data_IF_312633790895
#
_entry.id   IF_312633790895
#
_cell.length_a   1.000
_cell.length_b   1.000
_cell.length_c   1.000
_cell.angle_alpha   90.00
_cell.angle_beta   90.00
_cell.angle_gamma   90.00
#
_symmetry.space_group_name_H-M   'P 1'
#
loop_
_entity.id
_entity.type
_entity.pdbx_description
1 polymer ?
#
# COMPACT_ATOMS: atom_id res chain seq x y z
N UNK A 1 7.72 -36.66 40.88
CA UNK A 1 8.03 -36.95 39.21
C UNK A 1 8.54 -36.11 38.02
N UNK A 2 9.74 -35.89 37.58
CA UNK A 2 10.37 -35.13 36.50
C UNK A 2 10.02 -35.81 35.63
N UNK A 3 9.25 -35.12 34.38
CA UNK A 3 9.09 -34.63 33.39
C UNK A 3 9.48 -34.70 32.63
N UNK A 4 10.36 -34.70 32.29
CA UNK A 4 11.46 -34.44 30.70
C UNK A 4 11.07 -35.27 29.39
N UNK A 5 10.78 -34.59 28.30
CA UNK A 5 10.83 -35.27 27.21
C UNK A 5 12.43 -35.28 26.41
N UNK A 6 12.66 -35.99 26.11
CA UNK A 6 14.12 -36.04 25.76
C UNK A 6 13.79 -36.38 24.22
N UNK A 7 14.45 -35.91 23.24
CA UNK A 7 14.15 -36.06 21.65
C UNK A 7 15.79 -36.90 21.29
N UNK A 8 15.39 -38.33 20.92
CA UNK A 8 16.76 -38.70 20.97
C UNK A 8 17.33 -37.84 19.38
N UNK A 9 18.66 -38.02 19.39
CA UNK A 9 19.58 -37.34 18.42
C UNK A 9 19.30 -38.51 17.56
N UNK A 10 18.70 -39.65 17.06
CA UNK A 10 18.66 -40.05 15.89
C UNK A 10 17.35 -39.49 15.15
N UNK A 11 16.36 -39.03 16.11
CA UNK A 11 15.45 -38.43 15.64
C UNK A 11 15.77 -36.98 15.01
N UNK A 12 16.78 -36.50 15.00
CA UNK A 12 17.27 -35.40 14.37
C UNK A 12 17.45 -35.51 13.08
N UNK A 13 16.57 -36.07 12.26
CA UNK A 13 17.07 -35.75 11.03
C UNK A 13 16.59 -34.32 9.98
N UNK A 14 18.25 -34.07 9.60
CA UNK A 14 18.51 -33.25 8.67
C UNK A 14 18.44 -33.60 7.36
N UNK A 15 17.58 -34.18 6.45
CA UNK A 15 17.54 -34.14 5.07
C UNK A 15 18.45 -33.35 4.58
N UNK A 16 19.44 -33.63 3.52
CA UNK A 16 19.96 -32.92 2.47
C UNK A 16 18.95 -32.94 1.39
N UNK A 17 17.67 -33.38 1.24
CA UNK A 17 16.72 -33.46 -0.13
C UNK A 17 16.22 -32.25 -0.25
N UNK A 18 16.60 -31.76 -1.36
CA UNK A 18 16.14 -30.26 -1.82
C UNK A 18 14.64 -30.18 -1.22
N UNK A 19 13.89 -29.19 -1.04
CA UNK A 19 12.65 -29.16 -0.20
C UNK A 19 11.45 -29.42 -1.03
N UNK A 20 10.50 -30.43 -1.27
CA UNK A 20 9.44 -30.59 -1.90
C UNK A 20 8.71 -29.40 -1.53
N UNK A 21 9.19 -28.29 -1.35
CA UNK A 21 8.05 -27.26 -1.62
C UNK A 21 8.87 -26.37 -2.59
N UNK A 22 8.87 -26.92 -4.11
CA UNK A 22 8.80 -26.30 -5.33
C UNK A 22 7.42 -25.71 -6.26
N UNK A 23 6.64 -24.99 -5.28
CA UNK A 23 6.00 -24.06 -5.78
C UNK A 23 6.45 -23.21 -6.01
N UNK A 24 6.78 -22.73 -6.67
CA UNK A 24 7.98 -21.49 -7.59
C UNK A 24 7.30 -20.53 -6.67
N UNK A 25 8.08 -19.92 -6.38
CA UNK A 25 7.96 -18.44 -5.58
C UNK A 25 7.67 -16.92 -6.84
N UNK A 26 8.01 -17.72 -8.00
CA UNK A 26 7.67 -17.30 -9.72
C UNK A 26 6.26 -16.61 -9.29
N UNK A 27 6.14 -15.42 -9.00
CA UNK A 27 4.52 -14.85 -9.18
C UNK A 27 3.80 -15.01 -7.94
N UNK A 28 4.64 -14.52 -7.37
CA UNK A 28 3.62 -13.64 -6.05
C UNK A 28 3.33 -12.81 -5.96
N UNK A 29 1.87 -12.61 -6.86
CA UNK A 29 1.27 -11.14 -7.25
C UNK A 29 0.69 -10.57 -5.76
N UNK A 30 1.93 -8.83 -5.49
CA UNK A 30 1.03 -7.89 -4.71
C UNK A 30 1.31 -8.27 -3.59
N UNK A 31 2.44 -8.75 -3.26
CA UNK A 31 3.45 -9.23 -2.17
C UNK A 31 4.45 -8.50 -2.04
N UNK A 32 5.07 -7.29 -1.08
CA UNK A 32 6.15 -6.78 -0.61
C UNK A 32 6.54 -7.20 0.82
N UNK A 33 7.94 -7.36 0.54
CA UNK A 33 8.92 -7.70 1.71
C UNK A 33 9.76 -6.35 2.30
N UNK A 34 9.27 -6.43 3.49
CA UNK A 34 10.64 -4.97 4.45
C UNK A 34 11.86 -5.78 4.71
N UNK A 35 12.72 -5.38 4.63
CA UNK A 35 13.69 -5.98 5.43
C UNK A 35 14.97 -4.71 5.80
N UNK A 36 14.94 -4.65 7.23
CA UNK A 36 16.04 -3.77 7.94
C UNK A 36 17.30 -4.32 7.83
N UNK A 37 18.47 -3.60 7.87
CA UNK A 37 19.72 -4.09 8.46
C UNK A 37 20.42 -2.57 9.25
N UNK A 38 22.23 -2.71 9.74
CA UNK A 38 22.05 -1.56 10.26
C UNK A 38 23.59 -1.72 10.01
N UNK A 39 24.90 -0.47 10.19
CA UNK A 39 26.11 -0.47 10.29
C UNK A 39 26.60 -1.68 11.62
N UNK A 40 26.08 -1.14 12.64
CA UNK A 40 26.69 -1.43 14.00
C UNK A 40 26.53 -2.78 14.26
N UNK A 41 25.87 -3.62 13.61
CA UNK A 41 26.13 -5.30 13.74
C UNK A 41 25.09 -5.75 12.64
N UNK A 42 25.66 -7.59 12.73
CA UNK A 42 24.48 -8.16 11.43
C UNK A 42 23.01 -8.62 11.94
N UNK A 43 22.93 -8.12 12.94
CA UNK A 43 21.00 -8.25 13.22
C UNK A 43 20.00 -7.80 12.22
N UNK A 44 19.34 -8.40 11.54
CA UNK A 44 18.31 -7.75 10.82
C UNK A 44 16.92 -8.27 11.25
N UNK A 45 15.73 -7.67 10.62
CA UNK A 45 14.44 -8.13 11.02
C UNK A 45 13.62 -7.75 9.71
N UNK A 46 12.65 -8.27 9.43
CA UNK A 46 12.04 -8.04 8.33
C UNK A 46 10.47 -8.01 8.73
N UNK A 47 9.40 -7.85 7.44
CA UNK A 47 8.48 -7.33 7.50
C UNK A 47 7.78 -8.16 6.28
N UNK A 48 6.38 -8.60 6.11
CA UNK A 48 5.82 -8.80 4.74
C UNK A 48 4.53 -8.02 4.83
N UNK A 49 4.06 -7.71 3.65
CA UNK A 49 2.59 -7.38 3.58
C UNK A 49 2.21 -8.22 2.30
N UNK A 50 1.13 -8.92 2.40
CA UNK A 50 0.60 -9.40 1.25
C UNK A 50 -0.67 -8.72 0.65
N UNK A 51 -1.36 -8.70 -0.05
CA UNK A 51 -2.61 -8.68 -0.90
C UNK A 51 -3.68 -9.29 -1.19
N UNK A 52 -4.74 -10.22 -1.31
CA UNK A 52 -4.72 -11.03 -1.57
C UNK A 52 -6.49 -11.25 -1.61
N UNK A 53 -7.71 -11.45 -2.74
CA UNK A 53 -9.09 -11.57 -2.56
C UNK A 53 -9.33 -12.60 -1.20
N UNK A 54 -10.36 -12.84 -0.46
CA UNK A 54 -10.38 -13.12 0.69
C UNK A 54 -9.88 -12.73 1.19
N UNK A 55 -9.21 -12.04 1.93
CA UNK A 55 -8.44 -11.74 2.96
C UNK A 55 -9.23 -10.55 3.66
N UNK A 56 -8.85 -10.03 5.41
CA UNK A 56 -9.54 -9.28 5.86
C UNK A 56 -8.87 -8.34 6.44
N UNK A 57 -9.45 -6.83 7.23
CA UNK A 57 -8.75 -6.29 6.99
C UNK A 57 -9.16 -6.56 9.11
N UNK A 58 -9.63 -7.76 9.63
CA UNK A 58 -8.99 -7.55 10.82
C UNK A 58 -7.57 -9.08 11.01
N UNK A 59 -7.46 -9.22 12.43
CA UNK A 59 -6.62 -10.53 12.36
C UNK A 59 -7.34 -12.13 11.58
N UNK A 60 -6.63 -12.16 10.68
CA UNK A 60 -7.23 -13.95 10.25
C UNK A 60 -5.65 -14.88 10.43
N UNK A 61 -6.21 -15.94 11.16
CA UNK A 61 -4.85 -16.84 11.85
C UNK A 61 -4.55 -17.53 10.50
N UNK A 62 -5.83 -17.54 9.11
CA UNK A 62 -5.25 -18.48 8.19
C UNK A 62 -3.90 -17.45 7.37
N UNK A 63 -4.10 -16.31 7.71
CA UNK A 63 -3.18 -15.53 6.52
C UNK A 63 -2.20 -14.41 7.68
N UNK A 64 -2.53 -14.00 9.05
CA UNK A 64 -1.83 -12.98 9.48
C UNK A 64 -0.92 -13.81 10.43
N UNK A 65 0.40 -13.52 10.45
CA UNK A 65 1.36 -13.51 11.37
C UNK A 65 2.07 -12.61 12.65
N UNK A 66 1.39 -12.66 14.10
CA UNK A 66 1.76 -11.66 14.91
C UNK A 66 3.35 -11.62 14.96
N UNK A 67 3.66 -10.42 15.53
CA UNK A 67 5.31 -10.29 15.61
C UNK A 67 5.42 -11.16 16.87
N UNK A 68 6.63 -11.53 16.51
CA UNK A 68 7.44 -11.99 17.98
C UNK A 68 8.68 -10.90 18.07
N UNK A 69 8.47 -10.28 19.57
CA UNK A 69 10.03 -9.53 19.55
C UNK A 69 10.91 -10.22 20.09
N UNK A 70 12.52 -10.07 19.32
CA UNK A 70 13.29 -10.40 19.78
C UNK A 70 13.65 -9.95 21.48
N UNK A 71 14.39 -10.67 21.79
CA UNK A 71 15.11 -10.62 23.66
C UNK A 71 15.85 -9.97 23.31
N UNK A 72 16.60 -9.75 21.91
CA UNK A 72 18.21 -9.39 22.17
C UNK A 72 18.03 -7.71 21.66
N UNK A 73 18.18 -6.88 22.61
CA UNK A 73 17.71 -5.60 22.74
C UNK A 73 19.01 -4.90 21.48
N UNK A 74 19.50 -5.18 20.89
CA UNK A 74 20.72 -4.72 20.31
C UNK A 74 19.56 -4.96 18.50
N UNK A 75 19.21 -5.40 18.44
CA UNK A 75 19.03 -6.54 17.17
C UNK A 75 17.25 -4.87 17.22
N UNK A 76 17.42 -4.59 15.27
CA UNK A 76 16.31 -4.02 15.04
C UNK A 76 15.13 -4.91 15.32
N UNK A 77 14.15 -3.89 14.96
CA UNK A 77 12.77 -4.36 15.28
C UNK A 77 11.84 -3.68 13.87
N UNK A 78 11.22 -4.11 12.81
CA UNK A 78 10.22 -4.02 12.16
C UNK A 78 9.38 -4.76 11.83
N UNK A 79 7.65 -4.16 11.84
CA UNK A 79 6.54 -4.74 11.79
C UNK A 79 5.50 -3.58 11.23
N UNK A 80 4.47 -4.19 10.62
CA UNK A 80 2.96 -3.97 10.35
C UNK A 80 1.92 -3.44 12.01
N UNK A 81 1.22 -2.79 11.45
CA UNK A 81 0.54 -2.55 12.40
C UNK A 81 -1.16 -2.27 11.92
N UNK A 82 -1.97 -2.91 12.45
CA UNK A 82 -3.27 -2.90 12.19
C UNK A 82 -4.30 -3.78 13.38
N UNK A 83 -5.21 -2.38 13.56
CA UNK A 83 -6.59 -2.53 14.41
C UNK A 83 -5.76 -2.86 15.85
N UNK A 84 -4.67 -2.06 16.65
CA UNK A 84 -4.03 -2.11 17.54
C UNK A 84 -3.30 -3.17 17.88
N UNK A 85 -2.65 -4.44 16.55
CA UNK A 85 -2.31 -5.32 16.26
C UNK A 85 -1.03 -5.24 15.86
N UNK A 86 0.26 -6.34 16.45
CA UNK A 86 1.29 -6.11 15.71
C UNK A 86 1.66 -7.36 14.98
N UNK A 87 2.58 -6.97 13.33
CA UNK A 87 2.40 -8.25 12.85
C UNK A 87 3.64 -8.46 11.81
N UNK A 88 4.50 -9.74 12.07
CA UNK A 88 5.38 -10.21 11.10
C UNK A 88 5.12 -9.91 9.66
N UNK A 89 3.70 -10.60 9.37
CA UNK A 89 3.15 -10.78 8.08
C UNK A 89 1.79 -10.35 8.16
N UNK A 90 1.26 -9.37 7.69
CA UNK A 90 -0.06 -8.83 7.43
C UNK A 90 -0.62 -9.69 6.02
N UNK A 91 -1.81 -9.72 5.78
CA UNK A 91 -2.08 -10.03 4.51
C UNK A 91 -3.52 -9.31 4.28
N UNK A 92 -3.80 -8.31 3.22
CA UNK A 92 -5.20 -7.27 3.63
C UNK A 92 -5.42 -7.34 1.94
N UNK A 93 -6.80 -7.09 1.63
CA UNK A 93 -7.95 -7.03 0.95
C UNK A 93 -7.08 -6.83 -0.13
N UNK A 94 -7.54 -7.07 -1.19
CA UNK A 94 -7.24 -6.45 -3.10
C UNK A 94 -7.03 -5.26 -2.52
N UNK A 95 -5.99 -4.48 -3.00
CA UNK A 95 -6.10 -2.84 -3.33
C UNK A 95 -7.44 -2.31 -4.04
N UNK A 96 -8.26 -2.13 -3.22
CA UNK A 96 -9.71 -1.32 -4.37
C UNK A 96 -9.76 0.39 -3.72
N UNK A 97 -9.24 0.55 -2.88
CA UNK A 97 -9.27 1.81 -2.23
C UNK A 97 -7.85 2.24 -1.87
N UNK A 98 -7.43 3.28 -1.14
CA UNK A 98 -6.37 3.92 -0.50
C UNK A 98 -6.15 3.11 0.72
N UNK A 99 -4.70 2.76 1.28
CA UNK A 99 -4.22 2.22 2.00
C UNK A 99 -3.40 3.05 2.84
N UNK A 100 -3.48 3.51 3.95
CA UNK A 100 -2.18 3.98 4.88
C UNK A 100 -1.77 2.65 5.74
N UNK A 101 -0.79 2.43 5.33
CA UNK A 101 0.00 1.26 6.00
C UNK A 101 0.98 1.08 7.22
N UNK A 102 0.57 1.52 8.60
CA UNK A 102 1.80 1.82 9.10
C UNK A 102 3.09 0.96 9.53
N UNK A 103 3.88 1.17 9.22
CA UNK A 103 5.71 0.37 9.39
C UNK A 103 6.08 0.77 10.82
N UNK A 104 5.65 0.54 11.32
CA UNK A 104 6.78 0.73 13.18
C UNK A 104 7.92 -0.03 12.57
N UNK A 105 8.49 0.79 13.61
CA UNK A 105 10.45 0.21 13.35
C UNK A 105 10.77 1.01 14.84
N UNK A 106 11.75 -0.23 15.49
CA UNK A 106 12.48 0.34 16.93
C UNK A 106 13.90 -0.40 16.57
N UNK A 107 14.61 0.61 16.83
CA UNK A 107 16.08 0.64 16.24
C UNK A 107 16.94 -0.25 17.58
N UNK A 108 17.78 -1.10 17.78
CA UNK A 108 18.72 -1.67 18.88
C UNK A 108 19.89 -1.26 19.05
N UNK A 109 20.36 0.17 18.22
CA UNK A 109 21.79 0.57 18.79
C UNK A 109 21.30 2.14 17.80
N UNK A 110 22.17 2.85 17.95
CA UNK A 110 22.24 4.39 17.76
C UNK A 110 23.52 4.15 16.30
N UNK A 111 22.50 4.33 15.23
CA UNK A 111 23.64 3.88 13.85
C UNK A 111 22.78 4.45 12.53
N UNK A 112 23.01 4.07 11.60
CA UNK A 112 22.34 4.22 10.36
C UNK A 112 21.80 2.83 9.73
N UNK A 113 20.36 2.61 9.50
CA UNK A 113 19.66 1.53 8.78
C UNK A 113 19.77 1.54 7.87
N UNK A 114 19.67 0.51 6.98
CA UNK A 114 19.11 0.35 5.65
C UNK A 114 17.84 -0.62 5.53
N UNK A 115 16.48 0.32 4.86
CA UNK A 115 15.28 -0.42 4.61
C UNK A 115 15.61 -1.05 3.20
N UNK A 116 15.35 -1.93 2.79
CA UNK A 116 15.39 -2.50 1.28
C UNK A 116 13.67 -3.13 1.88
N UNK A 117 13.05 -3.06 0.05
CA UNK A 117 11.96 -3.38 0.02
C UNK A 117 11.98 -4.14 -1.38
N UNK A 118 11.19 -5.56 -1.38
CA UNK A 118 11.42 -6.18 -2.45
C UNK A 118 9.87 -6.66 -3.26
N UNK A 119 9.63 -6.78 -3.65
CA UNK A 119 8.20 -7.16 -4.97
C UNK A 119 6.88 -6.02 -5.24
N UNK A 120 7.66 -5.07 -5.20
CA UNK A 120 7.22 -4.03 -5.73
C UNK A 120 6.29 -3.80 -7.22
N UNK A 121 7.54 -4.56 -8.17
CA UNK A 121 7.16 -4.96 -9.24
C UNK A 121 6.04 -5.94 -9.24
N UNK A 122 5.85 -6.70 -8.52
CA UNK A 122 4.37 -7.46 -8.50
C UNK A 122 3.14 -6.95 -8.60
N UNK A 123 3.09 -5.25 -8.23
CA UNK A 123 2.27 -4.82 -8.28
C UNK A 123 1.88 -4.01 -9.65
N UNK A 124 1.04 -3.90 -10.31
CA UNK A 124 -0.02 -3.38 -11.58
C UNK A 124 -0.76 -1.94 -11.19
N UNK A 125 -0.17 -1.01 -12.07
CA UNK A 125 -1.25 0.33 -12.09
C UNK A 125 -1.36 0.70 -10.23
N UNK A 126 -0.31 0.65 -9.59
CA UNK A 126 -0.21 0.72 -8.08
C UNK A 126 0.69 1.72 -7.73
N UNK A 127 0.55 3.10 -7.59
CA UNK A 127 1.57 3.92 -6.45
C UNK A 127 1.64 3.48 -5.34
N UNK A 128 3.40 2.98 -5.12
CA UNK A 128 3.43 2.76 -3.34
C UNK A 128 4.55 3.54 -3.03
N UNK A 129 4.26 4.52 -1.95
CA UNK A 129 5.26 5.33 -1.66
C UNK A 129 5.41 5.03 0.04
N UNK A 130 6.49 5.54 0.49
CA UNK A 130 7.18 4.90 1.70
C UNK A 130 7.24 6.70 2.53
N UNK A 131 6.95 6.73 3.43
CA UNK A 131 6.36 8.22 4.15
C UNK A 131 7.35 7.74 4.85
N UNK A 132 8.52 8.59 5.53
CA UNK A 132 9.41 8.98 6.94
C UNK A 132 8.60 9.42 8.00
N UNK A 133 8.09 9.60 8.87
CA UNK A 133 7.51 9.99 9.81
C UNK A 133 8.13 11.22 10.53
N UNK A 134 9.18 10.94 10.46
CA UNK A 134 10.56 11.89 11.31
C UNK A 134 10.90 12.76 10.65
N UNK A 135 11.41 12.73 9.27
CA UNK A 135 11.49 13.46 8.52
C UNK A 135 10.38 14.47 7.54
N UNK A 136 9.97 13.50 7.22
CA UNK A 136 8.44 13.69 6.33
C UNK A 136 8.58 13.82 4.94
N UNK A 137 10.28 12.47 4.69
CA UNK A 137 10.57 12.30 3.26
C UNK A 137 9.37 11.25 3.08
N UNK A 138 9.43 11.83 1.57
CA UNK A 138 8.70 10.52 0.88
C UNK A 138 8.98 9.38 -0.40
N UNK A 139 9.31 8.72 -0.26
CA UNK A 139 9.72 7.56 -0.97
C UNK A 139 9.01 6.98 -2.12
N UNK A 140 8.99 7.30 -3.21
CA UNK A 140 8.40 6.61 -4.47
C UNK A 140 9.30 5.15 -4.56
N UNK A 141 8.75 4.21 -4.60
CA UNK A 141 9.07 2.82 -4.35
C UNK A 141 8.92 2.33 -5.90
N UNK A 142 8.56 2.54 -7.17
CA UNK A 142 9.00 2.38 -8.01
C UNK A 142 10.05 2.62 -8.79
N UNK A 143 10.75 4.07 -8.08
CA UNK A 143 11.84 4.68 -8.46
C UNK A 143 13.33 3.91 -7.77
N UNK A 144 12.87 3.69 -6.29
CA UNK A 144 13.81 3.40 -5.60
C UNK A 144 13.36 2.62 -4.09
N UNK A 145 14.04 1.13 -4.33
CA UNK A 145 13.27 0.28 -2.99
C UNK A 145 14.25 -0.31 -2.18
N UNK A 146 14.59 0.97 -1.54
CA UNK A 146 16.00 1.00 -0.32
C UNK A 146 16.00 2.78 -0.02
N UNK A 147 15.97 2.71 1.20
CA UNK A 147 16.06 3.98 1.95
C UNK A 147 16.78 3.83 3.05
N UNK A 148 18.01 4.90 3.00
CA UNK A 148 19.06 4.49 4.36
C UNK A 148 18.73 6.18 5.41
N UNK A 149 18.40 6.11 6.37
CA UNK A 149 18.32 6.60 7.29
C UNK A 149 18.87 6.34 8.67
N UNK A 150 19.22 7.43 9.50
CA UNK A 150 19.79 7.52 11.10
C UNK A 150 18.70 7.31 12.11
N UNK A 151 18.69 6.17 12.64
CA UNK A 151 18.18 6.25 14.21
C UNK A 151 18.55 5.68 15.41
N UNK A 152 17.86 5.73 16.67
CA UNK A 152 18.27 5.92 18.01
C UNK A 152 17.43 5.17 18.50
N UNK A 153 17.79 4.65 19.81
CA UNK A 153 16.87 3.72 20.86
C UNK A 153 15.79 4.52 21.78
N UNK A 154 16.19 5.81 21.70
CA UNK A 154 14.71 6.82 21.92
C UNK A 154 14.27 7.27 21.17
N UNK A 155 14.18 6.72 19.78
CA UNK A 155 13.22 7.30 18.60
C UNK A 155 11.57 6.19 18.81
N UNK A 156 11.34 7.28 18.88
CA UNK A 156 9.40 6.74 18.61
C UNK A 156 9.17 5.55 17.50
N UNK A 157 8.60 4.56 17.82
CA UNK A 157 8.49 3.19 16.84
C UNK A 157 7.88 3.39 16.12
N UNK A 158 6.76 4.72 15.60
CA UNK A 158 6.33 5.17 15.07
C UNK A 158 6.72 5.93 13.56
N UNK A 159 7.52 5.25 12.58
CA UNK A 159 8.51 5.63 11.88
C UNK A 159 7.97 5.77 10.24
N UNK A 160 7.49 4.82 9.69
CA UNK A 160 6.98 5.03 8.20
C UNK A 160 5.45 4.47 8.13
N UNK A 161 5.03 5.46 7.35
CA UNK A 161 3.45 4.65 6.84
C UNK A 161 4.05 4.73 5.03
N UNK A 162 3.42 3.47 4.66
CA UNK A 162 3.28 3.26 3.45
C UNK A 162 1.72 3.12 2.71
N UNK A 163 1.91 4.10 1.95
CA UNK A 163 0.92 4.88 1.26
C UNK A 163 0.31 4.05 -0.22
N UNK A 164 -0.29 3.37 -0.12
CA UNK A 164 -0.89 2.30 -1.69
C UNK A 164 -2.06 2.95 -2.22
N UNK A 165 -1.78 3.63 -3.17
CA UNK A 165 -2.94 4.27 -4.31
C UNK A 165 -3.16 3.07 -5.39
N UNK A 166 -4.11 2.86 -5.34
CA UNK A 166 -4.10 1.79 -7.05
C UNK A 166 -5.52 2.52 -7.57
N UNK A 167 -5.70 2.15 -8.71
CA UNK A 167 -6.45 3.12 -9.80
C UNK A 167 -8.01 3.80 -9.90
N UNK A 168 -8.48 3.39 -8.32
CA UNK A 168 -9.14 4.04 -7.93
C UNK A 168 -9.21 5.42 -7.03
N UNK A 169 -7.87 5.05 -6.73
CA UNK A 169 -7.25 6.37 -5.46
C UNK A 169 -6.94 7.41 -6.62
N UNK A 170 -8.23 8.73 -6.15
CA UNK A 170 -8.48 9.90 -6.61
C UNK A 170 -6.40 10.45 -7.16
N UNK A 171 -6.14 10.66 -8.07
CA UNK A 171 -4.39 11.32 -8.15
C UNK A 171 -4.70 12.50 -7.21
N UNK A 172 -3.24 12.22 -6.19
CA UNK A 172 -2.85 13.65 -5.18
C UNK A 172 -3.18 14.88 -6.48
N UNK A 173 -3.92 15.89 -5.43
CA UNK A 173 -3.75 17.07 -5.94
C UNK A 173 -3.01 17.99 -6.88
N UNK A 174 -3.12 17.55 -8.05
CA UNK A 174 -2.63 19.24 -8.67
C UNK A 174 -3.46 19.89 -8.51
N UNK A 175 -3.16 21.22 -7.67
CA UNK A 175 -3.45 21.92 -6.91
C UNK A 175 -3.94 23.48 -8.17
N UNK A 176 -3.29 22.78 -9.32
CA UNK A 176 -3.30 23.54 -11.00
C UNK A 176 -4.66 24.05 -11.40
N UNK A 177 -5.61 22.60 -11.19
CA UNK A 177 -7.18 22.51 -11.84
C UNK A 177 -8.01 22.93 -10.99
N UNK A 178 -8.00 22.54 -9.64
CA UNK A 178 -9.09 22.89 -8.86
C UNK A 178 -10.71 22.25 -9.47
N UNK A 179 -10.43 21.11 -9.75
CA UNK A 179 -11.76 20.12 -10.01
C UNK A 179 -11.16 18.61 -9.32
N UNK A 180 -11.73 17.95 -8.47
CA UNK A 180 -11.78 16.34 -8.26
C UNK A 180 -12.57 16.10 -8.91
N UNK A 181 -11.86 14.87 -10.01
CA UNK A 181 -12.71 13.93 -10.85
C UNK A 181 -12.46 12.73 -10.26
N UNK A 182 -13.09 11.70 -9.58
CA UNK A 182 -13.04 10.28 -9.28
C UNK A 182 -13.94 9.06 -9.43
N UNK A 183 -14.01 7.87 -9.01
CA UNK A 183 -15.19 6.81 -9.46
C UNK A 183 -14.89 6.09 -8.34
N UNK A 184 -16.33 5.90 -7.42
CA UNK A 184 -16.65 4.85 -6.64
C UNK A 184 -17.91 4.22 -7.17
N UNK A 185 -17.45 2.60 -7.74
CA UNK A 185 -18.60 1.71 -7.82
C UNK A 185 -18.71 1.78 -9.54
N UNK A 186 -19.79 2.37 -9.86
CA UNK A 186 -20.36 2.62 -10.50
C UNK A 186 -20.18 4.03 -11.51
N UNK A 187 -20.16 5.03 -10.19
CA UNK A 187 -20.53 6.49 -10.28
C UNK A 187 -19.09 7.00 -10.19
N UNK A 188 -19.26 8.12 -10.80
CA UNK A 188 -17.93 9.24 -11.27
C UNK A 188 -18.65 10.54 -10.43
N UNK A 189 -17.76 10.49 -9.47
CA UNK A 189 -17.63 11.61 -8.28
C UNK A 189 -17.22 13.29 -8.80
N UNK A 190 -17.66 14.16 -8.87
CA UNK A 190 -17.38 15.54 -8.92
C UNK A 190 -17.38 16.66 -7.57
N UNK A 191 -16.00 17.18 -7.49
CA UNK A 191 -15.96 17.97 -6.54
C UNK A 191 -15.20 18.96 -6.76
N UNK A 192 -15.16 20.55 -6.42
CA UNK A 192 -14.91 21.96 -6.79
C UNK A 192 -14.24 22.10 -5.21
N UNK A 193 -13.39 22.56 -4.88
CA UNK A 193 -13.25 22.68 -3.28
C UNK A 193 -13.31 24.23 -3.30
N UNK A 194 -13.16 24.50 -1.84
CA UNK A 194 -13.96 26.25 -1.57
C UNK A 194 -15.04 26.53 -1.93
N UNK A 195 -14.87 27.63 -2.10
CA UNK A 195 -16.82 28.04 -2.63
C UNK A 195 -17.09 27.78 -4.35
N UNK A 196 -16.38 27.02 -4.97
CA UNK A 196 -16.42 27.19 -6.06
C UNK A 196 -17.54 26.05 -6.78
N UNK A 197 -18.77 26.80 -7.36
CA UNK A 197 -19.88 25.97 -7.86
C UNK A 197 -19.64 25.57 -9.74
N UNK A 198 -19.55 24.31 -9.76
CA UNK A 198 -19.05 23.78 -10.84
C UNK A 198 -20.50 24.13 -12.57
N UNK A 199 -19.72 24.17 -13.03
CA UNK A 199 -20.82 24.79 -14.30
C UNK A 199 -19.97 24.26 -15.60
N UNK A 200 -20.98 23.92 -16.25
CA UNK A 200 -20.72 24.09 -17.74
C UNK A 200 -21.10 22.35 -18.14
N UNK A 201 -19.96 21.63 -18.28
CA UNK A 201 -20.41 20.24 -19.24
C UNK A 201 -19.73 19.41 -18.93
N UNK A 202 -19.59 18.13 -19.01
CA UNK A 202 -19.55 16.73 -18.49
C UNK A 202 -19.48 15.99 -19.77
N UNK A 203 -18.34 15.21 -19.77
CA UNK A 203 -18.34 14.10 -21.40
C UNK A 203 -17.68 12.92 -20.21
N UNK A 204 -18.08 11.45 -20.85
CA UNK A 204 -17.34 10.44 -20.72
C UNK A 204 -16.98 9.98 -22.17
N UNK A 205 -15.51 9.88 -22.15
CA UNK A 205 -15.20 8.81 -23.51
C UNK A 205 -15.03 7.58 -22.75
N UNK A 206 -15.15 6.33 -23.46
CA UNK A 206 -13.63 5.09 -23.82
C UNK A 206 -12.52 4.86 -23.89
N UNK A 207 -11.87 4.12 -24.15
CA UNK A 207 -10.36 4.07 -24.25
C UNK A 207 -10.06 4.03 -26.33
N UNK A 208 -11.43 3.93 -26.72
CA UNK A 208 -11.62 4.00 -28.34
C UNK A 208 -11.79 5.71 -28.69
N UNK A 209 -11.99 6.54 -27.77
CA UNK A 209 -12.09 7.84 -27.82
C UNK A 209 -13.57 8.37 -27.78
N UNK A 210 -14.61 7.64 -27.78
CA UNK A 210 -15.99 7.59 -28.09
C UNK A 210 -16.92 8.32 -26.66
N UNK A 211 -16.97 9.07 -27.04
CA UNK A 211 -18.25 9.96 -26.38
C UNK A 211 -19.50 9.03 -25.82
N UNK A 212 -19.54 8.08 -24.55
CA UNK A 212 -20.47 7.17 -24.01
C UNK A 212 -21.54 8.47 -23.23
N UNK A 213 -21.37 9.50 -22.82
CA UNK A 213 -22.14 10.27 -21.43
C UNK A 213 -21.81 11.10 -21.77
N UNK A 214 -22.56 12.14 -21.50
CA UNK A 214 -22.70 13.43 -21.83
C UNK A 214 -23.72 14.42 -20.70
N UNK A 215 -23.46 15.30 -19.97
CA UNK A 215 -24.66 16.15 -19.44
C UNK A 215 -24.17 17.14 -18.93
N UNK A 216 -25.05 18.24 -18.51
CA UNK A 216 -24.52 19.50 -17.84
C UNK A 216 -24.41 19.59 -16.78
N UNK A 217 -23.55 20.49 -15.85
CA UNK A 217 -23.26 20.74 -14.88
C UNK A 217 -24.59 21.43 -13.74
N UNK A 218 -24.95 20.89 -12.73
CA UNK A 218 -25.78 21.34 -12.09
C UNK A 218 -25.32 22.83 -10.95
N UNK A 219 -24.56 23.72 -11.00
CA UNK A 219 -24.22 24.11 -10.11
C UNK A 219 -23.86 24.10 -8.66
N UNK A 220 -23.84 22.46 -8.55
CA UNK A 220 -23.07 22.22 -6.99
C UNK A 220 -21.78 22.13 -6.90
N UNK A 221 -21.43 22.35 -6.11
CA UNK A 221 -19.85 21.63 -5.34
C UNK A 221 -19.46 20.07 -5.63
N UNK A 222 -20.44 19.34 -5.61
CA UNK A 222 -20.74 18.13 -5.75
C UNK A 222 -21.73 17.44 -6.73
N UNK A 223 -21.06 16.57 -7.67
CA UNK A 223 -22.38 15.86 -8.66
C UNK A 223 -21.74 14.52 -8.42
N UNK A 224 -22.55 13.59 -8.63
CA UNK A 224 -22.64 12.22 -8.67
C UNK A 224 -23.12 11.80 -10.23
N UNK A 225 -22.18 11.02 -10.90
CA UNK A 225 -22.86 10.69 -12.91
C UNK A 225 -22.74 9.25 -12.11
N UNK A 226 -24.04 8.33 -12.53
CA UNK A 226 -23.81 6.96 -12.09
C UNK A 226 -24.08 6.44 -13.98
N UNK A 227 -22.82 5.53 -13.89
CA UNK A 227 -22.38 5.01 -15.65
C UNK A 227 -22.98 3.44 -15.31
N UNK A 228 -23.72 2.93 -16.35
CA UNK A 228 -24.59 2.23 -16.43
C UNK A 228 -23.62 1.11 -17.24
N UNK A 229 -22.02 1.13 -17.31
CA UNK A 229 -21.23 0.50 -18.23
C UNK A 229 -20.68 -0.42 -17.21
N UNK A 230 -19.78 -1.30 -18.37
CA UNK A 230 -18.90 -2.47 -18.09
C UNK A 230 -17.71 -2.23 -17.39
N UNK A 231 -17.39 -2.45 -16.83
CA UNK A 231 -15.67 -2.44 -15.83
C UNK A 231 -14.52 -2.37 -16.62
N UNK A 232 -14.14 -1.09 -16.38
CA UNK A 232 -12.43 -0.69 -17.76
C UNK A 232 -12.32 0.56 -17.00
N UNK A 233 -11.55 1.37 -18.01
CA UNK A 233 -10.97 2.59 -17.84
C UNK A 233 -11.80 3.65 -18.80
N UNK A 234 -11.96 4.44 -18.38
CA UNK A 234 -12.86 6.10 -19.22
C UNK A 234 -12.14 7.16 -18.70
N UNK A 235 -12.37 8.12 -19.26
CA UNK A 235 -11.78 9.47 -19.27
C UNK A 235 -12.97 10.37 -19.47
N UNK A 236 -12.44 11.17 -18.25
CA UNK A 236 -13.79 12.25 -18.09
C UNK A 236 -13.55 13.34 -18.10
N UNK A 237 -13.76 14.34 -18.61
CA UNK A 237 -14.04 15.90 -19.82
C UNK A 237 -14.81 16.65 -18.67
N UNK A 238 -14.36 17.25 -18.34
CA UNK A 238 -15.01 18.70 -17.20
C UNK A 238 -14.85 19.83 -17.94
N UNK A 239 -15.54 20.38 -18.26
CA UNK A 239 -15.88 21.49 -18.82
C UNK A 239 -16.72 23.12 -18.30
N UNK A 240 -15.77 23.76 -17.54
CA UNK A 240 -16.02 24.72 -16.88
C UNK A 240 -15.66 26.02 -17.00
N UNK A 241 -16.56 26.76 -17.76
CA UNK A 241 -16.29 28.13 -18.50
C UNK A 241 -14.80 27.84 -19.28
N UNK A 242 -13.43 28.76 -18.98
CA UNK A 242 -12.22 28.32 -19.90
C UNK A 242 -11.60 27.15 -19.14
N UNK A 243 -11.56 26.69 -18.23
CA UNK A 243 -11.46 25.43 -17.45
C UNK A 243 -11.32 24.14 -18.22
N UNK A 244 -10.89 23.63 -18.80
CA UNK A 244 -10.83 22.26 -19.48
C UNK A 244 -10.19 20.86 -18.69
N UNK A 245 -10.54 19.75 -17.91
CA UNK A 245 -9.80 18.79 -16.97
C UNK A 245 -10.20 17.52 -17.63
N UNK A 246 -9.66 16.97 -17.81
CA UNK A 246 -9.93 15.37 -18.40
C UNK A 246 -8.48 14.66 -17.54
N UNK A 247 -9.44 13.79 -16.46
CA UNK A 247 -8.80 12.89 -15.81
C UNK A 247 -9.54 11.04 -16.47
N UNK A 248 -8.72 10.33 -16.10
CA UNK A 248 -8.87 9.04 -16.70
C UNK A 248 -9.27 8.01 -14.99
N UNK A 249 -10.34 7.78 -15.38
CA UNK A 249 -10.74 6.51 -14.51
C UNK A 249 -11.35 5.36 -14.38
N UNK A 250 -10.91 4.18 -13.40
CA UNK A 250 -11.45 2.73 -13.80
C UNK A 250 -12.85 2.73 -12.99
N UNK A 251 -13.91 2.32 -13.50
CA UNK A 251 -14.67 1.82 -13.40
C UNK A 251 -15.60 0.81 -12.62
N UNK A 252 -15.68 0.00 -11.81
CA UNK A 252 -16.32 -1.14 -11.67
C UNK A 252 -17.23 -1.53 -11.97
#
# INVERSE_FOLDING_TARGET
ATNSLTIPAADRTHSTTNNNKSASAANRKEVLNFKVTNDANSYYDMNTLVFKAGATEGWDIAFDSHKLFSLVKTAPQLWTVSKNQQFSTKCLPEITTAYDVPLDFRAGVNTVYHLSVTGVNSFENTSLVLEDLQTGQKIDLSQQDSYDFSATTDDDESRFVLHINGVTAVPSMDEADGIQIFAYGKTVCLHAPGQKRLKGKVSVFNTLGQEIYTGRLNGMKSQKISLNRKTGIYFIRVEDGNKLVTRKVFIK
#
